data_IF_708178809553
#
_entry.id   IF_708178809553
#
_cell.length_a   1.000
_cell.length_b   1.000
_cell.length_c   1.000
_cell.angle_alpha   90.00
_cell.angle_beta   90.00
_cell.angle_gamma   90.00
#
_symmetry.space_group_name_H-M   'P 1'
#
loop_
_entity.id
_entity.type
_entity.pdbx_description
1 polymer ?
#
# COMPACT_ATOMS: atom_id res chain seq x y z
N UNK A 1 20.77 -22.09 38.96
CA UNK A 1 21.82 -23.00 38.18
C UNK A 1 20.59 -23.39 36.73
N UNK A 2 19.52 -22.72 36.34
CA UNK A 2 19.73 -21.90 35.60
C UNK A 2 19.71 -22.72 33.79
N UNK A 3 18.47 -22.72 33.46
CA UNK A 3 18.56 -23.04 31.72
C UNK A 3 17.45 -22.57 31.37
N UNK A 4 16.77 -21.65 31.50
CA UNK A 4 15.88 -20.77 30.84
C UNK A 4 15.91 -21.41 29.06
N UNK A 5 14.78 -22.20 29.12
CA UNK A 5 14.45 -22.19 27.24
C UNK A 5 13.81 -21.32 27.20
N UNK A 6 15.38 -19.89 26.41
CA UNK A 6 14.90 -19.05 25.55
C UNK A 6 13.79 -19.48 24.17
N UNK A 7 12.61 -19.40 24.35
CA UNK A 7 11.77 -19.41 23.47
C UNK A 7 12.19 -18.53 22.24
N UNK A 8 12.74 -18.96 21.28
CA UNK A 8 13.00 -17.87 19.75
C UNK A 8 11.66 -17.81 19.50
N UNK A 9 11.29 -16.49 19.86
CA UNK A 9 9.94 -15.86 19.68
C UNK A 9 9.95 -15.98 18.08
N UNK A 10 9.21 -16.74 16.96
CA UNK A 10 9.72 -16.87 15.76
C UNK A 10 10.28 -15.40 15.12
N UNK A 11 11.42 -14.99 15.01
CA UNK A 11 11.46 -13.95 14.14
C UNK A 11 10.81 -13.44 13.56
N UNK A 12 9.72 -12.82 13.72
CA UNK A 12 8.41 -11.84 13.08
C UNK A 12 9.34 -12.08 11.55
N UNK A 13 9.75 -12.53 10.15
CA UNK A 13 10.46 -11.66 8.95
C UNK A 13 9.79 -10.52 8.70
N UNK A 14 10.33 -9.48 9.12
CA UNK A 14 9.99 -8.33 9.25
C UNK A 14 10.22 -7.93 7.32
N UNK A 15 10.03 -8.45 6.81
CA UNK A 15 10.22 -8.43 5.26
C UNK A 15 9.51 -6.62 4.89
N UNK A 16 10.71 -5.91 4.36
CA UNK A 16 10.86 -4.79 4.30
C UNK A 16 10.43 -4.28 3.07
N UNK A 17 9.86 -5.94 2.02
CA UNK A 17 9.91 -5.66 0.64
C UNK A 17 8.65 -6.45 0.41
N UNK A 18 7.26 -5.72 0.11
CA UNK A 18 6.08 -6.75 -0.44
C UNK A 18 5.79 -6.29 -1.31
N UNK A 19 5.46 -7.49 -2.80
CA UNK A 19 5.37 -7.18 -4.06
C UNK A 19 3.90 -7.99 -4.00
N UNK A 20 3.04 -7.19 -5.05
CA UNK A 20 1.85 -6.93 -5.57
C UNK A 20 1.58 -6.86 -7.06
N UNK A 21 1.20 -7.93 -7.76
CA UNK A 21 0.84 -8.22 -9.63
C UNK A 21 -0.23 -8.39 -9.32
N UNK A 22 -0.82 -7.27 -10.46
CA UNK A 22 -2.67 -7.49 -11.05
C UNK A 22 -2.33 -8.07 -11.81
N UNK A 23 -3.18 -9.16 -12.67
CA UNK A 23 -3.02 -9.81 -13.72
C UNK A 23 -4.46 -9.34 -14.65
N UNK A 24 -4.04 -9.75 -15.69
CA UNK A 24 -4.67 -9.03 -16.95
C UNK A 24 -5.53 -7.72 -16.71
N UNK A 25 -4.54 -6.97 -16.64
CA UNK A 25 -5.19 -5.42 -16.67
C UNK A 25 -6.11 -4.73 -17.57
N UNK A 26 -5.17 -5.29 -18.83
CA UNK A 26 -6.23 -5.15 -20.17
C UNK A 26 -7.78 -5.33 -20.21
N UNK A 27 -7.85 -6.89 -20.05
CA UNK A 27 -9.30 -7.04 -19.83
C UNK A 27 -10.15 -6.21 -18.54
N UNK A 28 -9.46 -5.91 -17.45
CA UNK A 28 -9.99 -5.53 -16.84
C UNK A 28 -10.37 -3.69 -16.49
N UNK A 29 -9.45 -3.20 -17.54
CA UNK A 29 -9.57 -1.60 -18.11
C UNK A 29 -11.00 -1.67 -18.38
N UNK A 30 -11.26 -2.53 -19.69
CA UNK A 30 -12.49 -2.06 -20.19
C UNK A 30 -13.75 -1.93 -19.57
N UNK A 31 -13.91 -2.59 -18.33
CA UNK A 31 -15.30 -2.57 -17.22
C UNK A 31 -14.75 -1.11 -16.30
N UNK A 32 -13.88 -0.55 -15.74
CA UNK A 32 -13.10 0.14 -14.42
C UNK A 32 -13.55 1.23 -15.54
N UNK A 33 -14.93 2.28 -14.97
CA UNK A 33 -14.96 3.73 -14.82
C UNK A 33 -14.45 4.21 -13.91
N UNK A 34 -14.03 5.56 -14.20
CA UNK A 34 -13.57 6.89 -13.01
C UNK A 34 -13.86 6.17 -11.45
N UNK A 35 -12.98 6.68 -10.27
CA UNK A 35 -13.40 6.10 -9.01
C UNK A 35 -13.70 4.49 -8.46
N UNK A 36 -13.56 3.66 -9.84
CA UNK A 36 -13.53 2.70 -9.29
C UNK A 36 -12.17 1.76 -9.00
N UNK A 37 -11.35 1.26 -8.09
CA UNK A 37 -10.31 0.91 -8.00
C UNK A 37 -10.16 -0.77 -7.64
N UNK A 38 -9.08 -1.27 -7.35
CA UNK A 38 -8.37 -2.63 -7.33
C UNK A 38 -8.03 -2.69 -5.73
N UNK A 39 -8.51 -3.40 -4.90
CA UNK A 39 -7.35 -3.43 -3.24
C UNK A 39 -6.67 -4.72 -3.38
N UNK A 40 -5.46 -4.26 -2.95
CA UNK A 40 -4.99 -5.39 -3.04
C UNK A 40 -5.53 -6.69 -1.41
N UNK A 41 -4.50 -7.37 -1.10
CA UNK A 41 -4.73 -8.02 0.23
C UNK A 41 -3.72 -7.16 0.98
N UNK A 42 -4.35 -7.01 2.28
CA UNK A 42 -3.55 -6.48 3.84
C UNK A 42 -2.33 -6.78 3.64
N UNK A 43 -1.14 -6.31 3.59
CA UNK A 43 0.12 -6.69 4.06
C UNK A 43 0.70 -6.24 5.38
N UNK A 44 2.02 -6.60 6.00
CA UNK A 44 3.11 -5.53 7.14
C UNK A 44 4.59 -5.01 6.17
N UNK A 45 4.51 -4.30 6.66
CA UNK A 45 6.19 -3.97 5.97
C UNK A 45 6.84 -4.07 7.73
N UNK A 46 7.58 -4.53 8.00
CA UNK A 46 8.84 -4.09 9.03
C UNK A 46 7.79 -4.57 10.19
N UNK A 47 6.63 -5.27 10.17
CA UNK A 47 5.91 -5.81 11.79
C UNK A 47 4.78 -4.41 11.73
N UNK A 48 4.62 -3.51 10.80
CA UNK A 48 3.86 -2.42 10.88
C UNK A 48 2.58 -2.88 10.01
N UNK A 49 1.33 -2.31 9.92
CA UNK A 49 0.18 -2.64 9.65
C UNK A 49 -1.12 -2.66 9.88
N UNK A 50 -2.01 -3.01 9.54
CA UNK A 50 -2.06 -3.60 8.11
C UNK A 50 -2.34 -2.16 7.13
N UNK A 51 -1.34 -2.90 6.34
CA UNK A 51 -1.40 -1.86 4.90
C UNK A 51 -2.75 -2.05 3.77
N UNK A 52 -3.17 -1.44 3.18
CA UNK A 52 -3.65 -1.41 1.51
C UNK A 52 -3.23 -0.55 1.00
N UNK A 53 -2.99 -1.16 -0.76
CA UNK A 53 -3.17 -0.47 -1.59
C UNK A 53 -4.48 -0.37 -2.38
N UNK A 54 -4.47 0.93 -2.93
CA UNK A 54 -5.72 0.65 -3.85
C UNK A 54 -5.47 1.93 -5.28
N UNK A 55 -5.75 0.75 -5.94
CA UNK A 55 -5.21 0.83 -7.46
C UNK A 55 -6.21 1.70 -8.33
N UNK A 56 -5.99 2.51 -8.55
CA UNK A 56 -7.59 3.33 -9.58
C UNK A 56 -6.92 3.45 -10.90
N UNK A 57 -7.44 2.58 -11.94
CA UNK A 57 -6.96 2.46 -13.16
C UNK A 57 -7.11 3.86 -14.13
N UNK A 58 -8.65 4.36 -13.80
CA UNK A 58 -8.89 5.42 -15.02
C UNK A 58 -8.61 6.89 -13.30
N UNK A 59 -8.13 6.65 -12.66
CA UNK A 59 -8.15 7.74 -12.15
C UNK A 59 -9.42 8.01 -10.82
N UNK A 60 -9.00 8.35 -9.50
CA UNK A 60 -9.94 8.36 -8.56
C UNK A 60 -10.85 9.67 -8.67
N UNK A 61 -11.93 9.26 -7.60
CA UNK A 61 -12.93 10.25 -7.92
C UNK A 61 -13.35 11.94 -8.10
N UNK A 62 -11.75 12.12 -6.93
CA UNK A 62 -11.78 13.69 -7.04
C UNK A 62 -10.45 14.03 -7.91
N UNK A 63 -9.80 13.32 -8.73
CA UNK A 63 -8.46 13.91 -9.40
C UNK A 63 -9.32 14.54 -10.95
N UNK A 64 -9.35 15.87 -11.04
CA UNK A 64 -9.82 16.20 -12.40
C UNK A 64 -9.24 15.58 -13.59
N UNK A 65 -8.44 15.05 -13.83
CA UNK A 65 -8.00 14.37 -14.70
C UNK A 65 -8.01 12.81 -14.51
N UNK A 66 -8.10 12.27 -15.87
CA UNK A 66 -8.29 10.90 -15.87
C UNK A 66 -6.89 10.07 -16.25
N UNK A 67 -6.39 10.39 -15.09
CA UNK A 67 -4.71 9.73 -14.76
C UNK A 67 -5.24 8.14 -13.88
N UNK A 68 -3.96 7.27 -14.01
CA UNK A 68 -4.06 6.17 -12.91
C UNK A 68 -3.37 7.08 -11.68
N UNK A 69 -3.88 6.34 -10.48
CA UNK A 69 -3.96 6.87 -9.21
C UNK A 69 -3.72 5.86 -8.45
N UNK A 70 -2.79 5.88 -7.38
CA UNK A 70 -2.01 4.75 -6.62
C UNK A 70 -2.61 5.42 -4.84
N UNK A 71 -3.24 4.55 -3.84
CA UNK A 71 -3.30 5.25 -2.28
C UNK A 71 -3.03 3.68 -1.65
N UNK A 72 -2.46 4.31 -0.44
CA UNK A 72 -1.91 3.34 0.16
C UNK A 72 -2.60 3.84 1.85
N UNK A 73 -3.45 3.08 1.90
CA UNK A 73 -3.77 2.85 3.37
C UNK A 73 -2.91 2.25 4.56
N UNK A 74 -3.43 2.86 5.32
CA UNK A 74 -2.16 1.86 6.82
C UNK A 74 -2.75 2.69 7.81
N UNK A 75 -2.43 1.86 9.45
CA UNK A 75 -2.82 2.88 10.33
C UNK A 75 -2.71 3.89 10.91
N UNK A 76 -3.52 4.46 11.23
CA UNK A 76 -3.91 6.41 11.67
C UNK A 76 -2.84 6.57 12.42
N UNK A 77 -1.66 5.93 12.99
CA UNK A 77 -1.00 6.04 13.81
C UNK A 77 0.23 6.46 13.52
N UNK A 78 0.54 6.44 11.92
CA UNK A 78 2.02 6.00 11.57
C UNK A 78 2.38 7.15 10.56
N UNK A 79 3.79 7.91 10.54
CA UNK A 79 3.72 8.36 9.57
C UNK A 79 4.34 7.92 8.33
N UNK A 80 3.69 8.25 6.95
CA UNK A 80 4.00 7.36 5.98
C UNK A 80 4.96 7.87 4.68
N UNK A 81 6.13 7.31 4.92
CA UNK A 81 6.81 8.60 3.68
C UNK A 81 6.76 7.29 2.55
N UNK A 82 6.66 7.95 1.49
CA UNK A 82 6.02 6.69 0.10
C UNK A 82 6.58 7.57 -0.89
N UNK A 83 7.26 6.51 -2.14
CA UNK A 83 8.25 7.08 -3.28
C UNK A 83 6.58 6.17 -4.13
N UNK A 84 6.21 7.12 -5.31
CA UNK A 84 5.46 5.99 -6.53
C UNK A 84 6.55 6.53 -7.73
N UNK A 85 6.90 5.11 -8.48
CA UNK A 85 7.73 5.23 -9.46
C UNK A 85 6.83 4.71 -10.63
N UNK A 86 7.31 5.52 -11.82
CA UNK A 86 6.09 4.50 -12.56
C UNK A 86 7.30 5.06 -14.05
N UNK A 87 7.76 4.07 -14.50
CA UNK A 87 9.36 4.10 -15.40
C UNK A 87 10.12 4.73 -14.81
N UNK A 88 10.82 5.55 -15.69
CA UNK A 88 11.75 6.42 -15.24
C UNK A 88 10.85 8.10 -14.56
N UNK A 89 9.42 7.99 -14.12
CA UNK A 89 9.35 9.17 -13.46
C UNK A 89 8.94 8.42 -12.03
N UNK A 90 9.11 9.86 -10.78
CA UNK A 90 8.91 9.50 -9.62
C UNK A 90 8.34 10.41 -8.97
N UNK A 91 7.67 10.40 -7.98
CA UNK A 91 7.08 11.03 -7.05
C UNK A 91 6.83 10.83 -5.83
N UNK A 92 7.44 11.60 -4.73
CA UNK A 92 7.43 11.18 -3.24
C UNK A 92 6.16 12.22 -2.77
N UNK A 93 5.90 11.40 -2.05
CA UNK A 93 4.94 11.92 -0.94
C UNK A 93 5.11 11.50 0.37
N UNK A 94 4.42 12.68 1.84
CA UNK A 94 4.16 11.94 2.59
C UNK A 94 2.89 12.16 3.50
N UNK A 95 2.57 10.89 3.72
CA UNK A 95 0.75 10.66 4.37
C UNK A 95 0.77 11.67 5.74
N UNK A 96 -0.34 11.90 5.98
CA UNK A 96 -0.79 13.05 6.69
C UNK A 96 -0.08 13.05 8.19
N UNK A 97 0.16 14.53 8.80
CA UNK A 97 -0.16 15.31 10.36
C UNK A 97 -1.31 14.56 10.19
N UNK A 98 -1.94 13.96 11.11
CA UNK A 98 -3.44 13.53 11.65
C UNK A 98 -3.78 14.96 11.40
N UNK A 99 -5.51 14.31 10.51
CA UNK A 99 -6.93 15.62 10.42
C UNK A 99 -7.28 14.09 11.02
N UNK A 100 -7.34 14.29 12.72
CA UNK A 100 -8.34 13.72 13.46
C UNK A 100 -9.90 14.36 13.72
N UNK A 101 -10.79 14.03 13.96
CA UNK A 101 -12.30 14.01 14.16
C UNK A 101 -12.44 15.17 14.36
#
# INVERSE_FOLDING_TARGET
HDRLKTLESPAIASSSMWEWTIHDMAAKLLHFSKGHHITSPEFRLCGHGPFKVHFYPRGDRESNVERGAVSLEGPSNLKVQARISIGDWSYQFRGPRNMGA
#
